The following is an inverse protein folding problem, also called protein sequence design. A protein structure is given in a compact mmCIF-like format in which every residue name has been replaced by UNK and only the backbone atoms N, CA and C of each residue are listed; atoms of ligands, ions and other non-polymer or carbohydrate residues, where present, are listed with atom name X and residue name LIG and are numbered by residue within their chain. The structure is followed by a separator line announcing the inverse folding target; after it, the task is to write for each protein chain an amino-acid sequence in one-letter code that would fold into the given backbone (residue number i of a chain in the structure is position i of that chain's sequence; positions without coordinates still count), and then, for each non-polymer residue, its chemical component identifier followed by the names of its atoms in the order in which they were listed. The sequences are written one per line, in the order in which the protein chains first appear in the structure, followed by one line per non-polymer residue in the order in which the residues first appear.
data_IF_924477239661
#
_entry.id   IF_924477239661
#
_cell.length_a   1.000
_cell.length_b   1.000
_cell.length_c   1.000
_cell.angle_alpha   90.00
_cell.angle_beta   90.00
_cell.angle_gamma   90.00
#
_symmetry.space_group_name_H-M   'P 1'
#
loop_
_entity.id
_entity.type
_entity.pdbx_description
1 polymer ?
#
# COMPACT_ATOMS: atom_id res chain seq x y z
N UNK A 1 0.47 1.10 -15.80
CA UNK A 1 -0.21 -0.17 -15.66
C UNK A 1 -1.72 -0.27 -15.08
N UNK A 2 -1.95 0.26 -13.93
CA UNK A 2 -2.85 0.22 -12.89
C UNK A 2 -3.97 0.63 -14.18
N UNK A 3 -4.22 1.97 -14.28
CA UNK A 3 -5.34 2.26 -15.02
C UNK A 3 -5.91 1.62 -16.41
N UNK A 4 -4.79 1.10 -17.05
CA UNK A 4 -4.65 0.40 -18.15
C UNK A 4 -5.44 -0.71 -18.14
N UNK A 5 -5.36 -1.31 -17.15
CA UNK A 5 -6.31 -2.56 -16.50
C UNK A 5 -7.24 -2.28 -16.30
N UNK A 6 -7.73 -1.51 -15.29
CA UNK A 6 -9.31 -0.84 -14.95
C UNK A 6 -9.59 -0.35 -16.34
N UNK A 7 -9.28 0.05 -17.33
CA UNK A 7 -9.96 0.63 -18.35
C UNK A 7 -9.95 -0.96 -19.04
N UNK A 8 -9.56 -1.81 -19.62
CA UNK A 8 -9.50 -3.25 -19.95
C UNK A 8 -10.64 -4.25 -19.44
N UNK A 9 -10.59 -4.30 -17.82
CA UNK A 9 -11.57 -4.90 -17.06
C UNK A 9 -12.88 -3.97 -17.31
N UNK A 10 -12.72 -2.88 -17.12
CA UNK A 10 -14.32 -2.62 -17.84
C UNK A 10 -14.88 -2.76 -18.75
N UNK A 11 -13.95 -2.66 -19.97
CA UNK A 11 -14.17 -2.78 -21.52
C UNK A 11 -14.77 -4.27 -21.64
N UNK A 12 -13.97 -5.20 -20.94
CA UNK A 12 -14.25 -6.81 -21.35
C UNK A 12 -15.85 -7.09 -20.08
N UNK A 13 -15.75 -6.24 -19.23
CA UNK A 13 -17.07 -6.14 -18.80
C UNK A 13 -18.60 -5.98 -19.66
N UNK A 14 -18.41 -5.49 -20.59
CA UNK A 14 -18.78 -5.43 -21.78
C UNK A 14 -19.56 -6.35 -22.51
N UNK A 15 -17.98 -7.21 -22.68
CA UNK A 15 -18.15 -8.18 -23.52
C UNK A 15 -19.07 -9.84 -22.95
N UNK A 16 -19.70 -10.40 -23.66
CA UNK A 16 -20.56 -11.82 -23.24
C UNK A 16 -19.18 -12.84 -22.74
N UNK A 17 -19.82 -13.10 -21.25
CA UNK A 17 -19.06 -14.10 -20.32
C UNK A 17 -19.09 -15.26 -21.39
N UNK A 18 -18.10 -15.89 -21.67
CA UNK A 18 -17.64 -17.04 -22.27
C UNK A 18 -17.85 -18.23 -21.64
N UNK A 19 -17.24 -18.05 -20.39
CA UNK A 19 -17.44 -19.78 -19.72
C UNK A 19 -18.44 -19.26 -18.33
N UNK A 20 -18.19 -18.06 -17.56
CA UNK A 20 -18.85 -17.83 -16.44
C UNK A 20 -20.61 -17.33 -16.88
N UNK A 21 -21.32 -17.53 -15.64
CA UNK A 21 -22.48 -17.08 -15.75
C UNK A 21 -22.40 -15.71 -15.67
N UNK A 22 -23.45 -14.60 -16.51
CA UNK A 22 -23.32 -13.13 -16.81
C UNK A 22 -22.96 -12.41 -14.85
N UNK A 23 -23.72 -13.37 -14.75
CA UNK A 23 -23.70 -12.26 -12.61
C UNK A 23 -22.78 -12.62 -12.06
N UNK A 24 -21.69 -14.02 -12.26
CA UNK A 24 -20.92 -14.07 -11.79
C UNK A 24 -19.46 -13.56 -12.74
N UNK A 25 -19.35 -13.20 -13.63
CA UNK A 25 -18.70 -12.49 -14.64
C UNK A 25 -18.90 -10.64 -14.22
N UNK A 26 -19.59 -10.16 -13.87
CA UNK A 26 -19.68 -9.22 -13.59
C UNK A 26 -19.76 -8.64 -12.20
N UNK A 27 -19.65 -9.65 -11.22
CA UNK A 27 -19.13 -9.85 -9.98
C UNK A 27 -17.43 -9.91 -9.75
N UNK A 28 -17.11 -10.69 -10.69
CA UNK A 28 -15.53 -10.91 -11.02
C UNK A 28 -14.83 -9.51 -11.64
N UNK A 29 -15.48 -8.91 -11.85
CA UNK A 29 -14.64 -7.86 -12.55
C UNK A 29 -14.98 -6.11 -11.65
N UNK A 30 -16.39 -6.24 -11.13
CA UNK A 30 -16.32 -5.39 -10.00
C UNK A 30 -15.18 -5.63 -9.04
N UNK A 31 -15.00 -6.64 -8.42
CA UNK A 31 -13.85 -6.97 -7.63
C UNK A 31 -13.04 -6.76 -7.69
N UNK A 32 -12.33 -7.21 -9.45
CA UNK A 32 -11.10 -6.99 -9.81
C UNK A 32 -10.31 -4.98 -10.02
N UNK A 33 -12.28 -4.25 -10.54
CA UNK A 33 -12.01 -2.89 -10.63
C UNK A 33 -11.14 -2.70 -9.30
N UNK A 34 -12.12 -2.71 -7.81
CA UNK A 34 -11.88 -2.23 -6.55
C UNK A 34 -10.58 -2.56 -5.92
N UNK A 35 -10.11 -4.05 -6.27
CA UNK A 35 -8.67 -4.85 -5.99
C UNK A 35 -7.66 -3.24 -6.67
N UNK A 36 -7.68 -2.83 -7.82
CA UNK A 36 -7.02 -1.96 -8.79
C UNK A 36 -6.94 -0.85 -8.26
N UNK A 37 -8.31 -0.11 -7.61
CA UNK A 37 -7.95 0.71 -7.27
C UNK A 37 -7.35 0.52 -5.86
N UNK A 38 -7.92 0.24 -5.02
CA UNK A 38 -7.00 -0.25 -3.71
C UNK A 38 -5.90 0.00 -3.63
N UNK A 39 -4.92 -1.20 -4.92
CA UNK A 39 -3.66 -1.12 -5.50
C UNK A 39 -2.92 -0.01 -5.69
N UNK A 40 -3.56 1.12 -6.05
CA UNK A 40 -3.33 2.58 -6.43
C UNK A 40 -3.27 3.15 -5.59
N UNK A 41 -4.35 3.40 -4.60
CA UNK A 41 -4.34 4.08 -3.42
C UNK A 41 -3.05 3.73 -2.74
N UNK A 42 -2.90 2.37 -2.25
CA UNK A 42 -1.97 1.95 -1.55
C UNK A 42 -0.59 2.44 -1.76
N UNK A 43 -0.33 2.28 -3.46
CA UNK A 43 0.92 2.80 -3.41
C UNK A 43 0.88 4.11 -3.93
N UNK A 44 0.29 4.66 -3.50
CA UNK A 44 0.03 6.52 -3.48
C UNK A 44 0.32 6.51 -1.75
N UNK A 45 -0.22 5.98 -0.66
CA UNK A 45 0.04 6.43 0.24
C UNK A 45 1.13 5.95 0.89
N UNK A 46 1.85 4.72 0.61
CA UNK A 46 3.39 4.24 0.09
C UNK A 46 4.72 4.98 -0.30
N UNK A 47 3.71 5.93 -1.40
CA UNK A 47 4.78 7.12 -1.61
C UNK A 47 4.87 8.20 -0.69
N UNK A 48 3.99 8.55 -0.01
CA UNK A 48 3.70 9.69 0.64
C UNK A 48 4.73 9.47 1.95
N UNK A 49 4.52 7.89 2.79
CA UNK A 49 5.26 7.65 3.66
C UNK A 49 6.92 7.85 3.38
N UNK A 50 7.26 7.22 2.09
CA UNK A 50 8.46 7.24 2.11
C UNK A 50 9.27 8.79 1.69
N UNK A 51 8.34 9.82 0.98
CA UNK A 51 8.55 11.13 1.06
C UNK A 51 8.51 11.64 2.57
N UNK A 52 8.06 10.94 3.68
CA UNK A 52 7.80 11.89 4.68
C UNK A 52 9.17 11.17 5.22
N UNK A 53 9.56 9.48 5.46
CA UNK A 53 10.95 9.34 5.73
C UNK A 53 12.11 10.13 5.30
N UNK A 54 11.99 10.32 4.20
CA UNK A 54 13.09 10.93 3.22
C UNK A 54 13.52 12.33 3.70
N UNK A 55 12.53 13.10 3.91
CA UNK A 55 12.32 14.60 3.73
C UNK A 55 12.64 15.03 5.28
N UNK A 56 11.81 14.48 6.08
CA UNK A 56 11.50 14.62 7.93
C UNK A 56 11.90 13.76 8.87
N UNK A 57 11.74 12.38 8.86
CA UNK A 57 11.54 11.18 9.29
C UNK A 57 12.54 10.88 10.12
N UNK A 58 13.86 10.93 8.95
CA UNK A 58 14.67 9.98 9.48
C UNK A 58 15.46 11.41 10.13
N UNK A 59 15.39 12.66 10.34
CA UNK A 59 16.19 13.26 10.55
C UNK A 59 15.53 13.99 11.95
N UNK A 60 14.06 13.71 12.30
CA UNK A 60 13.48 13.97 13.77
C UNK A 60 13.61 12.68 14.20
N UNK A 61 14.03 11.60 13.91
CA UNK A 61 14.17 10.46 14.76
C UNK A 61 15.54 10.23 14.96
N UNK A 62 16.47 10.83 14.32
CA UNK A 62 17.78 10.76 14.39
C UNK A 62 17.98 12.25 15.59
N UNK A 63 17.34 13.44 15.76
CA UNK A 63 17.82 14.46 16.43
C UNK A 63 17.04 13.86 17.71
N UNK A 64 16.04 12.80 17.74
CA UNK A 64 15.50 12.32 19.44
C UNK A 64 15.73 11.47 19.88
N UNK A 65 17.04 10.48 19.00
CA UNK A 65 17.46 9.31 19.30
C UNK A 65 19.11 9.52 19.48
N UNK A 66 19.49 9.76 19.02
CA UNK A 66 21.09 10.17 18.54
C UNK A 66 21.87 11.05 19.31
N UNK A 67 22.77 11.15 20.30
CA UNK A 67 23.30 12.49 20.42
C UNK A 67 24.62 11.77 20.34
N UNK A 68 25.27 10.69 20.80
CA UNK A 68 26.60 10.32 21.04
C UNK A 68 27.53 9.25 20.09
N UNK A 69 26.70 9.03 18.85
CA UNK A 69 26.42 7.76 18.07
C UNK A 69 27.06 6.90 18.73
N UNK A 70 26.79 6.31 19.79
CA UNK A 70 26.58 4.98 20.98
C UNK A 70 25.96 4.03 19.80
N UNK A 71 26.51 2.67 20.03
CA UNK A 71 25.92 1.67 19.38
C UNK A 71 24.23 1.45 19.95
N UNK A 72 24.41 1.62 21.03
CA UNK A 72 23.02 1.49 21.65
C UNK A 72 21.75 2.26 20.71
N UNK A 73 22.30 3.53 20.62
CA UNK A 73 21.49 4.65 20.61
C UNK A 73 21.29 4.10 18.85
N UNK A 74 21.97 3.90 17.87
CA UNK A 74 22.07 3.75 16.38
C UNK A 74 21.31 2.21 16.59
N UNK A 75 20.88 1.63 17.26
CA UNK A 75 20.51 0.30 17.57
C UNK A 75 18.71 0.57 17.88
N UNK A 76 18.51 1.41 18.91
CA UNK A 76 17.33 1.78 19.06
C UNK A 76 16.85 2.60 18.06
N UNK A 77 17.48 3.87 17.58
CA UNK A 77 16.87 4.46 16.06
C UNK A 77 16.39 3.26 14.73
N UNK A 78 17.17 2.43 14.76
CA UNK A 78 16.86 1.41 13.96
C UNK A 78 14.93 0.65 14.22
N UNK A 79 15.33 0.30 15.96
CA UNK A 79 13.98 -0.38 16.17
C UNK A 79 12.78 0.64 15.94
N UNK A 80 13.03 1.51 16.52
CA UNK A 80 12.23 3.00 16.55
C UNK A 80 11.40 3.23 14.96
N UNK A 81 12.30 3.41 14.01
CA UNK A 81 12.04 3.66 12.69
C UNK A 81 11.15 1.92 12.28
N UNK A 82 11.67 0.65 12.49
CA UNK A 82 11.11 -0.29 11.96
C UNK A 82 9.32 -0.73 12.53
N UNK A 83 9.63 0.10 13.88
CA UNK A 83 8.40 -0.07 14.91
C UNK A 83 7.07 1.05 14.22
N UNK A 84 7.52 2.36 14.08
CA UNK A 84 6.77 3.30 13.02
C UNK A 84 6.44 2.78 12.11
N UNK A 85 7.23 2.19 11.15
CA UNK A 85 7.01 1.55 9.78
C UNK A 85 5.60 0.64 9.35
N UNK A 86 6.24 -0.41 10.48
CA UNK A 86 5.30 -1.44 10.76
C UNK A 86 4.22 -0.75 11.08
N UNK A 87 3.82 0.15 12.05
CA UNK A 87 2.44 0.55 12.19
C UNK A 87 2.18 1.63 11.37
N UNK A 88 2.74 2.55 10.70
CA UNK A 88 2.08 2.80 9.00
C UNK A 88 1.79 1.89 8.56
N UNK A 89 2.16 0.73 7.93
CA UNK A 89 1.78 -0.02 6.82
C UNK A 89 0.67 -1.23 7.47
N UNK A 90 1.01 -1.38 8.70
CA UNK A 90 -0.59 -1.64 9.09
C UNK A 90 -1.82 -1.89 8.93
N UNK A 91 -2.31 -0.78 8.51
CA UNK A 91 -3.90 -0.39 8.37
C UNK A 91 -3.82 -1.02 6.66
N UNK A 92 -2.88 -1.09 6.02
CA UNK A 92 -3.09 -1.27 4.38
C UNK A 92 -2.75 -2.38 4.13
N UNK A 93 -2.03 -3.52 5.12
CA UNK A 93 -1.89 -4.55 5.22
C UNK A 93 -3.21 -5.21 5.75
N UNK A 94 -4.11 -4.94 6.62
CA UNK A 94 -5.16 -5.58 6.69
C UNK A 94 -6.04 -5.40 6.15
N UNK A 95 -6.36 -4.22 5.13
CA UNK A 95 -6.87 -3.85 3.97
C UNK A 95 -6.60 -5.25 2.92
N UNK A 96 -5.71 -5.19 2.60
CA UNK A 96 -4.87 -6.26 1.69
C UNK A 96 -5.53 -7.73 2.44
N UNK A 97 -5.37 -7.92 3.42
CA UNK A 97 -5.39 -9.50 3.65
C UNK A 97 -7.25 -9.93 4.06
N UNK A 98 -8.00 -8.77 4.45
CA UNK A 98 -9.38 -9.00 5.17
C UNK A 98 -10.45 -8.95 4.10
N UNK A 99 -10.34 -7.39 2.84
CA UNK A 99 -11.21 -7.00 2.29
C UNK A 99 -10.98 -7.80 0.72
N UNK A 100 -9.76 -8.20 0.29
CA UNK A 100 -9.30 -8.33 -0.86
C UNK A 100 -9.24 -10.49 -1.00
#
# INVERSE_FOLDING_TARGET
MSYTQIRFLEREKDKQAQILSEKDYQNAADIAIENEKFKLFSNFYNLIINIAWIGFGFLYLKELLISNNTRFENTLFLLSFLIITSILNLPLSIYESFIK
#
